data_IF_414496739512
#
_entry.id   IF_414496739512
#
_cell.length_a   1.000
_cell.length_b   1.000
_cell.length_c   1.000
_cell.angle_alpha   90.00
_cell.angle_beta   90.00
_cell.angle_gamma   90.00
#
_symmetry.space_group_name_H-M   'P 1'
#
loop_
_entity.id
_entity.type
_entity.pdbx_description
1 polymer ?
#
# COMPACT_ATOMS: atom_id res chain seq x y z
N UNK A 1 40.42 6.26 -20.00
CA UNK A 1 39.51 6.58 -19.37
C UNK A 1 39.55 5.88 -17.53
N UNK A 2 40.13 6.80 -16.66
CA UNK A 2 40.13 5.90 -15.16
C UNK A 2 38.66 6.29 -14.60
N UNK A 3 38.42 5.14 -14.45
CA UNK A 3 36.80 4.41 -13.51
C UNK A 3 37.44 3.94 -12.30
N UNK A 4 36.53 4.80 -11.38
CA UNK A 4 36.70 4.13 -9.73
C UNK A 4 36.61 2.89 -9.91
N UNK A 5 37.40 2.19 -9.12
CA UNK A 5 37.59 0.19 -8.62
C UNK A 5 35.98 0.12 -8.22
N UNK A 6 35.40 -0.97 -8.39
CA UNK A 6 34.42 -1.04 -7.99
C UNK A 6 34.13 -1.08 -6.25
N UNK A 7 34.99 -1.80 -5.88
CA UNK A 7 35.58 -1.66 -4.23
C UNK A 7 34.87 -0.42 -3.50
N UNK A 8 35.71 0.39 -4.16
CA UNK A 8 36.08 2.18 -3.49
C UNK A 8 34.28 2.58 -3.49
N UNK A 9 33.51 2.28 -4.75
CA UNK A 9 32.60 2.88 -5.47
C UNK A 9 31.81 1.83 -3.78
N UNK A 10 31.54 0.46 -3.62
CA UNK A 10 30.70 -0.04 -2.76
C UNK A 10 31.31 0.65 -1.33
N UNK A 11 32.27 0.75 -1.20
CA UNK A 11 32.89 1.60 0.36
C UNK A 11 32.27 3.08 0.22
N UNK A 12 32.46 3.86 -0.58
CA UNK A 12 31.89 5.34 -0.78
C UNK A 12 30.17 5.08 -0.55
N UNK A 13 29.13 3.98 -0.69
CA UNK A 13 28.26 3.80 -0.69
C UNK A 13 28.28 3.37 1.11
N UNK A 14 28.36 2.13 1.69
CA UNK A 14 28.83 2.22 3.25
C UNK A 14 28.44 3.26 4.06
N UNK A 15 29.57 4.16 3.57
CA UNK A 15 30.00 5.31 4.50
C UNK A 15 29.21 6.39 4.30
N UNK A 16 28.70 6.61 2.74
CA UNK A 16 27.65 7.97 2.36
C UNK A 16 26.36 7.26 2.90
N UNK A 17 25.72 6.45 2.94
CA UNK A 17 24.71 5.26 3.35
C UNK A 17 23.30 6.75 2.98
N UNK A 18 23.47 6.85 1.66
CA UNK A 18 22.39 7.60 0.94
C UNK A 18 21.89 6.89 -0.01
N UNK A 19 20.41 6.74 0.05
CA UNK A 19 19.48 6.40 -0.99
C UNK A 19 19.58 6.37 -2.32
N UNK A 20 20.15 7.98 -2.20
CA UNK A 20 20.05 8.58 -3.94
C UNK A 20 21.65 8.24 -4.68
N UNK A 21 22.41 7.84 -3.92
CA UNK A 21 23.53 6.88 -4.70
C UNK A 21 23.76 6.43 -6.04
N UNK A 22 23.08 5.10 -6.19
CA UNK A 22 22.72 4.49 -6.97
C UNK A 22 21.90 5.17 -7.71
N UNK A 23 21.24 5.87 -7.51
CA UNK A 23 20.29 6.71 -8.34
C UNK A 23 20.95 7.70 -9.21
N UNK A 24 22.45 8.15 -8.64
CA UNK A 24 23.27 9.37 -9.41
C UNK A 24 23.47 9.26 -10.84
N UNK A 25 23.40 7.84 -10.99
CA UNK A 25 23.40 7.74 -12.42
C UNK A 25 23.60 6.04 -13.43
N UNK A 26 23.44 5.92 -14.53
CA UNK A 26 23.56 4.75 -14.74
C UNK A 26 24.13 3.47 -14.66
N UNK A 27 25.49 4.14 -14.39
CA UNK A 27 26.18 2.53 -14.05
C UNK A 27 26.42 2.45 -12.53
N UNK A 28 26.29 3.68 -11.66
CA UNK A 28 26.01 3.09 -10.23
C UNK A 28 24.92 2.72 -10.00
N UNK A 29 23.75 2.65 -10.46
CA UNK A 29 22.46 1.73 -10.44
C UNK A 29 23.12 0.54 -11.07
N UNK A 30 23.80 0.27 -12.41
CA UNK A 30 24.43 -1.32 -12.14
C UNK A 30 25.05 -1.54 -11.56
N UNK A 31 26.26 -1.35 -11.30
CA UNK A 31 27.01 -1.73 -9.97
C UNK A 31 26.58 -2.10 -8.70
N UNK A 32 25.64 -1.35 -8.36
CA UNK A 32 24.68 -1.87 -7.10
C UNK A 32 23.67 -2.64 -7.52
N UNK A 33 22.79 -2.71 -8.07
CA UNK A 33 22.26 -3.65 -8.54
C UNK A 33 22.59 -4.77 -8.97
N UNK A 34 23.79 -5.14 -9.50
CA UNK A 34 24.47 -6.63 -9.60
C UNK A 34 25.50 -6.46 -8.36
N UNK A 35 25.41 -6.07 -7.17
CA UNK A 35 26.62 -6.43 -6.24
C UNK A 35 25.60 -7.32 -4.99
N UNK A 36 26.90 -7.87 -4.58
CA UNK A 36 26.87 -9.65 -3.93
C UNK A 36 25.13 -9.40 -2.73
N UNK A 37 24.81 -10.23 -2.79
CA UNK A 37 23.95 -10.04 -1.29
C UNK A 37 24.52 -9.76 -0.09
N UNK A 38 25.31 -10.10 0.29
CA UNK A 38 26.48 -9.60 1.75
C UNK A 38 26.79 -8.85 1.42
N UNK A 39 26.69 -7.80 0.85
CA UNK A 39 27.38 -6.68 0.19
C UNK A 39 25.50 -5.44 0.36
N UNK A 40 24.99 -6.07 -0.09
CA UNK A 40 23.24 -5.28 -0.20
C UNK A 40 23.07 -5.09 1.67
N UNK A 41 23.27 -6.57 2.02
CA UNK A 41 22.09 -6.63 3.61
C UNK A 41 23.69 -5.65 4.68
N UNK A 42 25.11 -5.90 4.44
CA UNK A 42 25.86 -4.86 4.79
C UNK A 42 25.19 -3.37 5.39
N UNK A 43 25.77 -2.80 3.81
CA UNK A 43 24.87 -1.45 3.44
C UNK A 43 23.59 -1.72 4.29
N UNK A 44 22.87 -2.34 4.08
CA UNK A 44 20.94 -2.35 4.79
C UNK A 44 20.95 -2.35 6.53
N UNK A 45 22.01 -3.18 6.69
CA UNK A 45 22.08 -3.20 8.13
C UNK A 45 22.31 -1.41 8.99
N UNK A 46 22.70 -0.52 8.07
CA UNK A 46 23.24 0.86 8.42
C UNK A 46 22.37 2.23 8.25
N UNK A 47 20.96 1.33 7.67
CA UNK A 47 19.73 2.46 6.88
C UNK A 47 18.60 1.84 7.78
N UNK A 48 18.13 3.40 7.86
CA UNK A 48 16.65 2.90 8.69
C UNK A 48 15.82 2.23 8.54
N UNK A 49 15.64 2.21 7.09
CA UNK A 49 14.45 1.57 6.57
C UNK A 49 15.04 0.76 5.14
N UNK A 50 14.99 -0.59 5.17
CA UNK A 50 15.46 -1.64 4.06
C UNK A 50 14.57 -1.53 3.04
N UNK A 51 13.29 -1.17 3.49
CA UNK A 51 12.34 -1.29 2.10
C UNK A 51 12.52 -0.25 1.25
N UNK A 52 12.95 1.00 1.76
CA UNK A 52 13.07 2.15 0.49
C UNK A 52 14.12 1.93 -0.37
N UNK A 53 14.74 0.87 0.11
CA UNK A 53 16.17 0.76 -1.03
C UNK A 53 16.26 -0.65 -2.09
N UNK A 54 15.15 -0.53 -2.89
CA UNK A 54 14.67 -1.20 -3.69
C UNK A 54 15.57 -2.46 -4.36
N UNK A 55 16.85 -1.60 -5.07
CA UNK A 55 17.62 -2.06 -5.62
C UNK A 55 18.57 -2.97 -4.86
N UNK A 56 19.05 -2.43 -3.13
CA UNK A 56 19.53 -3.44 -2.32
C UNK A 56 18.59 -3.93 -1.65
N UNK A 57 17.40 -4.25 -1.59
CA UNK A 57 16.63 -5.53 -0.89
C UNK A 57 15.61 -5.76 -1.92
N UNK A 58 16.37 -7.22 -2.07
CA UNK A 58 16.04 -8.57 -2.35
C UNK A 58 15.83 -9.68 -1.62
N UNK A 59 15.17 -10.41 -2.66
CA UNK A 59 14.91 -12.01 -1.70
C UNK A 59 15.75 -12.30 -1.30
N UNK A 60 17.26 -12.87 -2.18
CA UNK A 60 18.23 -13.24 -1.02
C UNK A 60 18.90 -12.46 -0.06
N UNK A 61 18.31 -10.94 0.25
CA UNK A 61 19.27 -9.88 0.83
C UNK A 61 18.12 -10.21 2.51
N UNK A 62 17.15 -10.53 2.33
CA UNK A 62 15.81 -10.21 3.32
C UNK A 62 16.66 -11.29 4.69
N UNK A 63 16.54 -12.29 3.87
CA UNK A 63 16.98 -13.41 5.45
C UNK A 63 18.43 -13.64 5.96
N UNK A 64 19.05 -12.29 5.62
CA UNK A 64 20.63 -12.08 5.79
C UNK A 64 20.23 -10.62 6.71
N UNK A 65 19.34 -9.79 6.79
CA UNK A 65 19.16 -9.05 7.46
C UNK A 65 18.89 -9.06 9.34
N UNK A 66 19.32 -8.59 10.21
CA UNK A 66 18.97 -8.64 11.30
C UNK A 66 17.13 -8.47 11.73
N UNK A 67 16.47 -9.15 12.24
CA UNK A 67 15.32 -8.17 13.16
C UNK A 67 15.23 -7.02 13.17
N UNK A 68 14.38 -6.14 12.53
CA UNK A 68 14.41 -4.86 13.13
C UNK A 68 13.59 -4.47 14.28
N UNK A 69 13.95 -3.49 14.49
CA UNK A 69 13.79 -2.82 16.52
C UNK A 69 12.13 -2.99 16.14
N UNK A 70 11.52 -2.47 14.97
CA UNK A 70 10.32 -1.86 14.60
C UNK A 70 9.89 -3.19 13.32
N UNK A 71 8.52 -3.13 12.94
CA UNK A 71 8.12 -3.48 11.67
C UNK A 71 8.48 -2.18 10.53
N UNK A 72 8.91 -2.39 9.46
CA UNK A 72 9.47 -1.35 8.35
C UNK A 72 8.18 -0.98 7.47
N UNK A 73 7.90 0.40 6.83
CA UNK A 73 7.26 0.76 6.45
C UNK A 73 6.83 0.72 5.30
N UNK A 74 5.76 0.70 4.84
CA UNK A 74 5.34 -0.21 3.54
C UNK A 74 5.94 1.23 2.82
N UNK A 75 6.79 1.28 1.51
CA UNK A 75 7.39 2.42 0.96
C UNK A 75 6.82 2.81 -0.04
N UNK A 76 6.28 3.96 -0.52
CA UNK A 76 5.11 4.26 -1.26
C UNK A 76 5.52 4.66 -3.02
N UNK A 77 6.93 4.57 -2.88
CA UNK A 77 6.94 4.19 -4.66
C UNK A 77 6.98 2.82 -5.37
N UNK A 78 6.62 1.69 -4.36
CA UNK A 78 5.88 0.46 -4.62
C UNK A 78 4.60 0.80 -5.38
N UNK A 79 3.70 1.63 -4.95
CA UNK A 79 2.39 1.86 -5.24
C UNK A 79 2.22 3.19 -6.78
N UNK A 80 3.65 3.93 -7.05
CA UNK A 80 3.93 5.22 -7.75
C UNK A 80 3.09 4.77 -9.18
N UNK A 81 3.17 3.76 -9.68
CA UNK A 81 3.12 3.34 -10.73
C UNK A 81 1.57 2.61 -11.38
N UNK A 82 1.21 2.72 -10.29
CA UNK A 82 -0.05 2.09 -10.06
C UNK A 82 -1.41 3.28 -10.60
N UNK A 83 -2.28 2.67 -12.16
CA UNK A 83 -2.96 3.95 -12.59
C UNK A 83 -4.28 3.57 -12.84
N UNK A 84 -5.08 4.13 -12.79
CA UNK A 84 -6.64 3.57 -12.85
C UNK A 84 -6.83 3.36 -14.74
N UNK A 85 -8.00 2.45 -15.05
CA UNK A 85 -8.49 1.88 -16.02
C UNK A 85 -7.09 1.04 -16.28
N UNK A 86 -6.30 0.58 -15.67
CA UNK A 86 -5.46 -0.94 -15.96
C UNK A 86 -6.51 -1.96 -15.75
N UNK A 87 -6.37 -3.14 -16.16
CA UNK A 87 -6.87 -4.30 -15.66
C UNK A 87 -5.60 -4.86 -14.58
N UNK A 88 -5.63 -5.13 -13.94
CA UNK A 88 -4.70 -6.06 -12.76
C UNK A 88 -5.00 -7.10 -12.33
N UNK A 89 -4.30 -8.33 -12.07
CA UNK A 89 -4.41 -9.57 -11.54
C UNK A 89 -4.03 -9.64 -10.04
N UNK A 90 -3.35 -10.95 -10.50
CA UNK A 90 -2.50 -11.13 -8.94
C UNK A 90 -1.45 -11.21 -9.28
N UNK A 91 -0.81 -11.70 -10.46
CA UNK A 91 0.52 -11.41 -10.91
C UNK A 91 1.40 -9.67 -11.27
N UNK A 92 0.18 -8.90 -11.19
CA UNK A 92 0.94 -7.26 -11.56
C UNK A 92 1.32 -7.23 -9.75
N UNK A 93 2.71 -6.21 -10.50
CA UNK A 93 3.20 -5.36 -9.52
C UNK A 93 2.44 -5.03 -8.67
N UNK A 94 2.39 -4.27 -7.08
CA UNK A 94 3.50 -4.61 -6.25
C UNK A 94 3.54 -6.10 -5.95
N UNK A 95 2.18 -6.76 -6.09
CA UNK A 95 1.24 -7.81 -5.70
C UNK A 95 2.41 -9.19 -5.23
N UNK A 96 3.17 -9.37 -6.08
CA UNK A 96 3.69 -10.77 -5.63
C UNK A 96 4.98 -11.03 -4.92
N UNK A 97 5.64 -9.26 -4.93
CA UNK A 97 6.32 -8.91 -4.07
C UNK A 97 5.94 -8.61 -2.27
N UNK A 98 4.67 -7.99 -2.35
CA UNK A 98 4.08 -8.44 -0.84
C UNK A 98 4.16 -9.30 -0.61
N UNK A 99 3.38 -10.62 -1.68
CA UNK A 99 3.19 -11.94 -1.35
C UNK A 99 4.74 -12.49 -0.22
N UNK A 100 5.32 -12.34 -0.93
CA UNK A 100 6.78 -12.90 -0.78
C UNK A 100 7.31 -11.84 0.59
N UNK A 101 7.11 -10.76 0.73
CA UNK A 101 7.26 -9.62 2.05
C UNK A 101 6.74 -10.38 3.10
N UNK A 102 5.69 -10.64 3.07
CA UNK A 102 4.17 -10.99 4.13
C UNK A 102 4.44 -11.84 4.30
N UNK A 103 5.00 -13.60 3.64
CA UNK A 103 5.02 -14.98 4.43
C UNK A 103 6.54 -15.23 4.32
N UNK A 104 7.73 -14.36 4.03
CA UNK A 104 8.92 -14.61 4.49
C UNK A 104 9.66 -13.78 5.45
N UNK A 105 9.43 -12.54 5.74
CA UNK A 105 9.95 -11.76 6.32
C UNK A 105 9.37 -12.40 7.91
N UNK A 106 10.04 -11.84 9.15
CA UNK A 106 10.03 -12.33 10.53
C UNK A 106 8.70 -11.08 11.23
N UNK A 107 8.85 -10.04 10.10
CA UNK A 107 8.63 -8.71 10.19
C UNK A 107 7.76 -8.02 9.53
N UNK A 108 6.68 -8.25 8.82
CA UNK A 108 5.57 -7.96 8.05
C UNK A 108 5.96 -6.48 8.18
N UNK A 109 5.72 -5.47 6.86
CA UNK A 109 6.15 -4.42 6.96
C UNK A 109 4.27 -3.99 7.10
N UNK A 110 4.53 -2.55 7.74
CA UNK A 110 3.01 -1.75 8.30
C UNK A 110 2.78 -1.34 7.54
N UNK A 111 1.09 -1.86 6.84
CA UNK A 111 0.30 -1.67 5.57
C UNK A 111 -0.62 -0.70 5.61
N UNK A 112 -0.36 0.41 6.76
CA UNK A 112 -1.24 1.46 7.61
C UNK A 112 0.02 2.82 7.34
N UNK A 113 1.63 2.04 6.88
CA UNK A 113 2.60 3.31 6.70
C UNK A 113 1.67 4.29 5.75
N UNK A 114 2.37 5.74 6.34
CA UNK A 114 1.70 6.97 5.65
C UNK A 114 0.47 7.27 5.44
N UNK A 115 -0.51 7.11 6.84
CA UNK A 115 -1.73 7.04 6.76
C UNK A 115 -2.58 6.09 5.45
N UNK A 116 -2.01 5.54 5.58
CA UNK A 116 -3.07 4.39 4.44
C UNK A 116 -2.59 4.31 2.65
N UNK A 117 -1.60 5.04 2.59
CA UNK A 117 -1.28 5.57 1.01
C UNK A 117 -1.52 4.55 0.32
N UNK A 118 -0.76 2.73 0.83
CA UNK A 118 -1.16 1.73 -0.17
C UNK A 118 -2.22 1.74 -0.39
N UNK A 119 -3.15 1.35 0.41
CA UNK A 119 -5.04 1.05 0.46
C UNK A 119 -5.30 2.79 -0.74
N UNK A 120 -5.09 3.64 -0.22
CA UNK A 120 -5.22 4.27 -1.15
C UNK A 120 -5.53 4.40 -2.81
N UNK A 121 -4.34 4.19 -2.78
CA UNK A 121 -3.25 3.84 -4.23
C UNK A 121 -4.08 2.76 -5.11
N UNK A 122 -4.20 1.51 -3.97
CA UNK A 122 -4.96 0.23 -4.51
C UNK A 122 -6.25 0.39 -5.16
N UNK A 123 -6.88 1.20 -4.13
CA UNK A 123 -8.40 1.26 -5.04
C UNK A 123 -8.38 2.84 -5.90
N UNK A 124 -7.80 3.85 -5.98
CA UNK A 124 -7.27 4.56 -6.81
C UNK A 124 -7.50 3.70 -8.19
N UNK A 125 -6.47 3.00 -8.29
CA UNK A 125 -5.95 2.00 -9.17
C UNK A 125 -6.84 0.87 -9.97
N UNK A 126 -7.54 1.03 -9.04
CA UNK A 126 -9.03 -0.74 -9.16
C UNK A 126 -8.45 -1.81 -9.20
N UNK A 127 -7.19 -1.65 -8.49
CA UNK A 127 -6.27 -3.22 -8.42
C UNK A 127 -7.42 -3.97 -6.99
N UNK A 128 -7.99 -4.55 -7.14
CA UNK A 128 -8.74 -5.34 -6.49
C UNK A 128 -8.11 -6.73 -6.26
N UNK A 129 -7.41 -7.47 -6.33
CA UNK A 129 -6.47 -8.30 -5.05
C UNK A 129 -5.75 -7.52 -4.79
N UNK A 130 -4.90 -6.88 -4.84
CA UNK A 130 -4.19 -5.98 -3.92
C UNK A 130 -4.90 -5.29 -3.13
N UNK A 131 -6.38 -4.54 -3.47
CA UNK A 131 -6.95 -4.10 -1.63
C UNK A 131 -7.59 -5.42 -1.00
N UNK A 132 -7.46 -6.29 -1.59
CA UNK A 132 -8.19 -8.15 -0.76
C UNK A 132 -6.86 -8.03 0.13
N UNK A 133 -5.55 -8.20 -0.30
CA UNK A 133 -4.32 -8.23 0.04
C UNK A 133 -4.08 -7.31 1.54
N UNK A 134 -4.32 -6.27 1.38
CA UNK A 134 -3.75 -5.05 2.02
C UNK A 134 -4.88 -5.55 3.19
N UNK A 135 -6.37 -5.22 3.31
CA UNK A 135 -7.31 -5.39 3.92
C UNK A 135 -6.91 -6.83 5.16
N UNK A 136 -6.79 -7.94 4.70
CA UNK A 136 -6.26 -8.89 5.34
C UNK A 136 -4.87 -8.95 5.98
N UNK A 137 -4.09 -8.14 5.24
CA UNK A 137 -2.96 -8.06 6.70
C UNK A 137 -3.28 -6.35 7.31
N UNK A 138 -4.89 -6.09 7.64
CA UNK A 138 -4.59 -5.15 8.50
C UNK A 138 -4.40 -3.92 8.06
N UNK A 139 -4.60 -3.44 6.57
CA UNK A 139 -4.85 -2.37 6.27
C UNK A 139 -5.98 -1.77 6.53
N UNK A 140 -5.88 -0.24 7.77
CA UNK A 140 -7.48 0.08 7.92
C UNK A 140 -8.24 1.12 7.32
N UNK A 141 -8.90 1.23 6.29
CA UNK A 141 -9.75 1.52 5.70
C UNK A 141 -10.11 3.20 6.46
N UNK A 142 -9.37 3.72 7.55
CA UNK A 142 -10.54 4.69 8.36
C UNK A 142 -9.76 5.93 8.02
N UNK A 143 -8.34 5.62 7.61
CA UNK A 143 -7.18 6.19 8.03
C UNK A 143 -8.16 8.19 7.19
N UNK A 144 -7.45 8.75 7.76
CA UNK A 144 -8.19 10.34 7.05
C UNK A 144 -9.58 10.62 6.68
N UNK A 145 -10.12 10.13 8.14
CA UNK A 145 -11.55 10.23 7.38
C UNK A 145 -12.27 9.24 6.84
N UNK A 146 -11.52 7.80 6.37
CA UNK A 146 -12.31 7.11 5.22
C UNK A 146 -12.07 7.87 3.72
N UNK A 147 -10.98 8.66 3.50
CA UNK A 147 -10.58 9.02 2.35
C UNK A 147 -10.88 7.73 1.14
N UNK A 148 -10.34 6.94 1.56
CA UNK A 148 -10.24 5.55 0.61
C UNK A 148 -11.27 5.45 0.23
N UNK A 149 -13.00 5.25 0.67
CA UNK A 149 -14.23 4.93 1.04
C UNK A 149 -14.72 5.85 0.18
N UNK A 150 -14.40 7.79 0.31
CA UNK A 150 -14.70 8.63 -0.46
C UNK A 150 -13.42 8.58 -1.75
N UNK A 151 -13.19 7.94 -2.54
CA UNK A 151 -12.44 7.98 -3.77
C UNK A 151 -13.63 6.84 -4.31
N UNK A 152 -13.43 5.60 -3.65
CA UNK A 152 -14.44 4.61 -4.01
C UNK A 152 -16.20 4.80 -4.52
N UNK A 153 -16.09 6.25 -3.99
CA UNK A 153 -17.70 6.74 -3.89
C UNK A 153 -17.31 7.43 -5.54
N UNK A 154 -16.49 8.35 -5.62
CA UNK A 154 -16.03 9.12 -6.55
C UNK A 154 -15.75 7.98 -7.73
N UNK A 155 -15.32 7.09 -7.56
CA UNK A 155 -15.24 5.88 -8.90
C UNK A 155 -16.49 5.23 -8.98
N UNK A 156 -17.92 5.70 -8.32
CA UNK A 156 -19.17 4.86 -8.44
C UNK A 156 -19.25 3.50 -8.26
N UNK A 157 -18.50 2.91 -7.67
CA UNK A 157 -17.61 1.26 -7.16
C UNK A 157 -18.35 0.71 -5.77
N UNK A 158 -19.52 0.84 -5.78
CA UNK A 158 -20.34 0.03 -4.77
C UNK A 158 -19.34 -1.09 -4.31
N UNK A 159 -19.09 -2.31 -5.41
CA UNK A 159 -18.19 -3.12 -4.56
C UNK A 159 -17.34 -2.89 -4.00
N UNK A 160 -16.43 -1.69 -4.40
CA UNK A 160 -15.24 -1.41 -3.97
C UNK A 160 -15.29 -0.87 -2.69
N UNK A 161 -16.47 0.13 -2.57
CA UNK A 161 -17.06 0.40 -1.45
C UNK A 161 -17.45 -0.25 -0.04
N UNK A 162 -18.64 -1.75 -0.71
CA UNK A 162 -18.89 -2.64 0.30
C UNK A 162 -17.46 -3.82 0.49
N UNK A 163 -16.45 -3.46 -0.02
CA UNK A 163 -15.32 -4.34 0.47
C UNK A 163 -14.31 -3.68 1.76
N UNK A 164 -14.67 -2.34 1.17
CA UNK A 164 -13.80 -1.42 2.06
C UNK A 164 -14.61 -1.55 3.86
N UNK A 165 -15.55 -1.06 3.56
CA UNK A 165 -16.48 -0.87 5.05
C UNK A 165 -16.75 -2.21 5.55
N UNK A 166 -17.39 -3.20 4.89
CA UNK A 166 -17.75 -4.81 5.46
C UNK A 166 -16.29 -5.30 5.83
N UNK A 167 -16.84 -6.28 6.84
CA UNK A 167 -15.28 -6.92 7.33
C UNK A 167 -15.19 -8.20 6.38
N UNK A 168 -14.20 -8.58 6.24
CA UNK A 168 -13.75 -10.02 5.22
C UNK A 168 -14.52 -10.85 6.04
N UNK A 169 -15.58 -11.61 6.04
CA UNK A 169 -16.11 -12.71 6.45
C UNK A 169 -15.50 -14.17 6.57
N UNK A 170 -14.44 -14.38 7.61
CA UNK A 170 -13.81 -15.49 8.19
C UNK A 170 -14.94 -16.53 8.48
N UNK A 171 -14.94 -17.16 7.45
CA UNK A 171 -16.06 -18.76 8.03
C UNK A 171 -17.09 -18.47 8.30
N UNK A 172 -18.10 -19.43 7.77
CA UNK A 172 -19.45 -20.33 8.09
C UNK A 172 -20.41 -19.38 9.01
N UNK A 173 -19.59 -19.28 10.33
CA UNK A 173 -20.45 -18.76 11.57
C UNK A 173 -20.68 -17.18 11.33
N UNK A 174 -22.17 -16.45 10.87
CA UNK A 174 -22.50 -15.28 10.66
C UNK A 174 -22.35 -15.03 12.33
N UNK A 175 -21.43 -14.33 13.17
CA UNK A 175 -20.92 -13.45 14.17
C UNK A 175 -21.27 -12.16 13.34
N UNK A 176 -21.97 -11.15 14.03
CA UNK A 176 -21.98 -9.82 13.86
C UNK A 176 -20.74 -8.98 13.70
N UNK A 177 -19.40 -9.49 12.97
CA UNK A 177 -18.47 -8.34 13.03
C UNK A 177 -19.20 -7.30 12.71
N UNK A 178 -18.59 -5.91 13.20
CA UNK A 178 -18.77 -4.51 13.25
C UNK A 178 -18.07 -4.37 11.72
N UNK A 179 -18.45 -3.01 11.46
CA UNK A 179 -18.05 -2.54 9.85
C UNK A 179 -16.59 -1.78 10.12
N UNK A 180 -15.68 -1.78 8.99
CA UNK A 180 -14.37 -1.42 9.55
C UNK A 180 -14.42 -0.15 9.32
N UNK A 181 -15.22 1.08 9.28
CA UNK A 181 -15.67 2.01 8.45
C UNK A 181 -17.41 2.30 9.30
N UNK A 182 -16.80 3.74 10.23
CA UNK A 182 -18.36 4.17 9.81
C UNK A 182 -18.90 5.59 9.20
N UNK A 183 -20.00 4.98 8.51
CA UNK A 183 -20.44 5.80 7.51
C UNK A 183 -20.55 7.29 8.18
N UNK A 184 -19.84 8.21 7.26
CA UNK A 184 -19.81 9.95 7.95
C UNK A 184 -21.04 9.93 6.70
N UNK A 185 -21.37 11.54 7.54
CA UNK A 185 -22.38 12.08 6.52
C UNK A 185 -22.16 12.72 5.67
N UNK A 186 -21.03 12.94 5.36
CA UNK A 186 -19.81 13.52 4.28
C UNK A 186 -19.59 12.47 3.48
N UNK A 187 -19.67 11.45 3.58
CA UNK A 187 -19.53 10.42 2.82
C UNK A 187 -21.13 10.19 1.60
N UNK A 188 -22.11 10.38 2.52
CA UNK A 188 -23.26 10.16 1.96
C UNK A 188 -23.38 11.40 1.16
N UNK A 189 -23.34 12.86 1.74
CA UNK A 189 -23.26 13.77 0.79
C UNK A 189 -22.26 14.06 -0.83
N UNK A 190 -20.91 13.09 -0.53
CA UNK A 190 -20.29 12.76 -1.61
C UNK A 190 -20.96 11.91 -2.52
N UNK A 191 -21.87 11.22 -2.46
CA UNK A 191 -22.20 9.60 -3.29
C UNK A 191 -23.44 10.65 -3.88
N UNK A 192 -24.26 11.69 -3.15
CA UNK A 192 -24.83 12.31 -3.61
C UNK A 192 -24.91 13.10 -4.81
N UNK A 193 -23.25 13.74 -4.56
CA UNK A 193 -22.87 14.98 -5.61
C UNK A 193 -22.39 14.11 -6.55
N UNK A 194 -22.09 12.46 -6.12
CA UNK A 194 -21.41 12.01 -7.13
C UNK A 194 -22.46 11.13 -8.35
N UNK A 195 -23.99 11.58 -7.82
CA UNK A 195 -24.94 10.63 -8.41
C UNK A 195 -24.74 9.72 -8.83
N UNK A 196 -24.29 8.56 -7.66
CA UNK A 196 -24.29 7.13 -7.24
C UNK A 196 -25.63 6.52 -6.29
N UNK A 197 -26.54 6.36 -6.76
CA UNK A 197 -27.76 6.20 -6.59
C UNK A 197 -27.55 5.08 -5.67
N UNK A 198 -26.89 3.80 -6.40
CA UNK A 198 -26.53 2.68 -5.67
C UNK A 198 -25.85 2.65 -4.24
N UNK A 199 -24.71 3.12 -4.03
CA UNK A 199 -23.82 4.12 -3.07
C UNK A 199 -24.97 4.62 -2.05
N UNK A 200 -25.82 5.40 -2.49
CA UNK A 200 -26.35 5.83 -1.46
C UNK A 200 -28.04 5.16 -0.62
N UNK A 201 -28.55 4.26 -1.53
CA UNK A 201 -29.53 3.31 -1.09
C UNK A 201 -28.74 2.49 -0.35
N UNK A 202 -27.40 1.59 -0.77
CA UNK A 202 -26.55 1.16 0.29
C UNK A 202 -26.40 1.75 1.83
N UNK A 203 -25.93 3.18 1.79
CA UNK A 203 -25.69 3.82 3.10
C UNK A 203 -26.99 3.92 4.04
N UNK A 204 -27.65 4.28 3.33
CA UNK A 204 -29.06 4.97 3.71
C UNK A 204 -29.70 3.20 4.44
N UNK A 205 -30.29 2.61 3.33
CA UNK A 205 -30.62 1.29 3.79
C UNK A 205 -30.25 0.46 4.48
N UNK A 206 -29.09 -0.18 4.03
CA UNK A 206 -28.00 -1.39 5.05
C UNK A 206 -27.25 -0.94 6.01
N UNK A 207 -27.05 0.56 6.17
CA UNK A 207 -26.15 1.34 6.84
C UNK A 207 -26.90 2.10 7.80
N UNK A 208 -28.07 2.48 7.69
CA UNK A 208 -28.79 3.55 8.73
C UNK A 208 -28.12 4.88 8.93
N UNK A 209 -27.15 5.09 7.81
CA UNK A 209 -26.48 6.52 8.09
C UNK A 209 -28.01 7.89 7.52
N UNK A 210 -28.32 8.49 8.08
CA UNK A 210 -29.38 9.56 8.15
C UNK A 210 -29.17 10.45 7.51
N UNK A 211 -29.52 11.32 6.14
CA UNK A 211 -29.67 12.07 5.44
C UNK A 211 -29.44 13.35 5.77
N UNK A 212 -28.59 14.74 5.93
CA UNK A 212 -28.78 15.92 5.89
C UNK A 212 -29.84 16.42 4.86
N UNK A 213 -31.00 17.80 5.98
CA UNK A 213 -31.97 18.35 4.88
C UNK A 213 -31.13 19.01 3.79
N UNK A 214 -30.08 19.27 3.50
CA UNK A 214 -29.60 19.29 1.97
C UNK A 214 -29.43 18.48 1.44
N UNK A 215 -28.69 16.84 1.81
CA UNK A 215 -29.00 15.55 0.84
C UNK A 215 -30.31 14.85 0.36
N UNK A 216 -31.49 15.27 1.71
CA UNK A 216 -33.16 14.99 0.97
C UNK A 216 -33.20 16.28 0.19
N UNK A 217 -32.89 17.32 0.06
CA UNK A 217 -33.48 18.12 -1.63
C UNK A 217 -32.42 17.76 -2.62
N UNK A 218 -31.88 16.46 -2.60
CA UNK A 218 -30.96 16.31 -3.81
C UNK A 218 -31.05 15.08 -4.13
N UNK A 219 -31.68 14.19 -3.28
CA UNK A 219 -32.55 13.01 -3.76
C UNK A 219 -33.38 12.62 -4.96
#
# INVERSE_FOLDING_TARGET
>A
MNTLPVELLYEIQLWARSPALPQVNRRFHQIFSSSPPSYKAQYLYHVDDPLRYPIACDEKVLPLLPAPDRSPDLPRHLFRHLSPGKKYDKSHHPLPLLNFLYNNSSYPPNANAHSGYALTKAVHAGFLPLVQFLLFHGASPAHKNGLVVTIAIRQRNLHMVKILVEPQQKGNKKRKVEDRVKISPEMLRTAVKCKAKDIVDYFTQEKGCVPDMQTLYAL
#
